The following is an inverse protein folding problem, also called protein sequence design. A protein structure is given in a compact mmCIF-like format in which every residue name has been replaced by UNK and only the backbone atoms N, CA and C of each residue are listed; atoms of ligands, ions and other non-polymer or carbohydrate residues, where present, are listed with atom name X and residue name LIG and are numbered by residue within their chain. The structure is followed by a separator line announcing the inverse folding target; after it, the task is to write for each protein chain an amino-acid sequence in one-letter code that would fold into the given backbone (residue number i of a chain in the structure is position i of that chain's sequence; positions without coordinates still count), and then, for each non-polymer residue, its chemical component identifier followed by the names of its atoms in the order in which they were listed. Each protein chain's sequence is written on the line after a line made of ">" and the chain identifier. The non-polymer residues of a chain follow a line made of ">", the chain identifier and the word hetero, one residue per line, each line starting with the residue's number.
data_IF_986475426214
#
_entry.id   IF_986475426214
#
_cell.length_a   1.000
_cell.length_b   1.000
_cell.length_c   1.000
_cell.angle_alpha   90.00
_cell.angle_beta   90.00
_cell.angle_gamma   90.00
#
_symmetry.space_group_name_H-M   'P 1'
#
loop_
_entity.id
_entity.type
_entity.pdbx_description
1 polymer ?
#
# COMPACT_ATOMS: atom_id res chain seq x y z
N UNK A 1 -9.38 31.71 11.51
CA UNK A 1 -7.48 30.54 11.24
C UNK A 1 -7.61 30.23 9.94
N UNK A 2 -6.59 30.86 9.64
CA UNK A 2 -5.91 31.09 8.17
C UNK A 2 -5.74 28.82 7.41
N UNK A 3 -6.76 28.14 7.66
CA UNK A 3 -6.83 27.12 6.87
C UNK A 3 -5.69 26.65 5.40
N UNK A 4 -5.88 28.01 4.92
CA UNK A 4 -4.87 27.88 3.64
C UNK A 4 -3.30 27.88 4.28
N UNK A 5 -2.92 28.28 4.99
CA UNK A 5 -1.85 28.59 5.84
C UNK A 5 -1.24 27.36 6.38
N UNK A 6 -2.00 26.76 6.74
CA UNK A 6 -1.97 25.46 7.68
C UNK A 6 -1.51 24.24 6.41
N UNK A 7 -2.15 24.24 5.32
CA UNK A 7 -2.07 23.24 4.27
C UNK A 7 -0.69 24.14 3.37
N UNK A 8 -0.08 25.31 3.10
CA UNK A 8 1.24 25.49 3.05
C UNK A 8 2.11 24.64 3.53
N UNK A 9 2.20 24.95 4.90
CA UNK A 9 2.98 24.59 6.21
C UNK A 9 3.59 23.18 5.91
N UNK A 10 2.07 22.44 5.86
CA UNK A 10 1.97 20.71 5.78
C UNK A 10 2.77 20.42 4.24
N UNK A 11 2.45 21.05 3.12
CA UNK A 11 3.18 21.39 2.03
C UNK A 11 4.99 21.63 2.10
N UNK A 12 5.22 22.66 2.87
CA UNK A 12 6.54 23.25 3.30
C UNK A 12 7.29 21.51 3.86
N UNK A 13 6.80 21.24 4.74
CA UNK A 13 7.36 19.95 5.72
C UNK A 13 7.34 18.83 4.85
N UNK A 14 6.90 18.52 3.93
CA UNK A 14 7.01 17.17 2.97
C UNK A 14 5.54 16.74 3.64
N UNK A 15 4.66 16.69 4.24
CA UNK A 15 3.58 15.93 5.08
C UNK A 15 2.30 16.50 3.90
N UNK A 16 2.26 15.09 2.83
CA UNK A 16 1.46 15.41 1.86
C UNK A 16 0.44 14.28 2.06
N UNK A 17 0.48 13.53 3.02
CA UNK A 17 -0.72 12.79 3.63
C UNK A 17 -1.24 13.29 4.19
N UNK A 18 -1.21 14.15 5.08
CA UNK A 18 -1.49 15.00 6.02
C UNK A 18 -2.58 16.03 5.12
N UNK A 19 -1.77 16.86 4.37
CA UNK A 19 -2.16 17.97 3.66
C UNK A 19 -3.31 17.42 3.33
N UNK A 20 -3.59 16.64 2.30
CA UNK A 20 -4.93 15.89 1.66
C UNK A 20 -5.62 15.19 2.51
N UNK A 21 -5.90 14.71 4.10
CA UNK A 21 -6.72 14.51 4.54
C UNK A 21 -6.86 15.77 5.39
N UNK A 22 -6.45 16.87 5.78
CA UNK A 22 -6.96 17.63 5.86
C UNK A 22 -7.73 18.33 5.40
N UNK A 23 -7.31 18.74 3.84
CA UNK A 23 -8.25 18.94 2.45
C UNK A 23 -9.30 18.76 3.05
N UNK A 24 -9.51 17.05 2.72
CA UNK A 24 -10.89 15.92 2.77
C UNK A 24 -11.37 16.22 3.59
N UNK A 25 -11.12 16.72 5.20
CA UNK A 25 -11.67 16.86 6.27
C UNK A 25 -11.96 17.97 6.19
N UNK A 26 -11.88 19.09 5.85
CA UNK A 26 -12.35 20.82 5.55
C UNK A 26 -12.89 20.75 4.49
N UNK A 27 -13.17 20.07 3.49
CA UNK A 27 -14.49 20.05 2.76
C UNK A 27 -15.57 19.09 3.05
N UNK A 28 -15.85 18.84 4.38
CA UNK A 28 -16.95 17.77 4.67
C UNK A 28 -17.50 18.75 5.56
N UNK A 29 -18.78 18.52 5.57
CA UNK A 29 -20.13 19.30 6.78
C UNK A 29 -19.69 19.11 7.86
N UNK A 30 -19.92 20.36 8.47
CA UNK A 30 -19.26 19.97 10.08
C UNK A 30 -20.10 19.19 11.04
N UNK A 31 -21.17 18.49 10.77
CA UNK A 31 -21.78 17.51 11.14
C UNK A 31 -21.36 15.96 11.14
N UNK A 32 -20.39 16.06 10.30
CA UNK A 32 -19.26 14.77 10.01
C UNK A 32 -17.76 14.93 10.18
N UNK A 33 -17.29 16.06 10.89
CA UNK A 33 -16.00 16.11 11.40
C UNK A 33 -16.41 15.24 12.60
N UNK A 34 -15.01 14.51 12.46
CA UNK A 34 -14.58 13.40 13.67
C UNK A 34 -14.05 14.57 14.42
N UNK A 35 -14.13 14.03 16.04
CA UNK A 35 -13.90 14.72 17.26
C UNK A 35 -11.94 14.91 16.80
N UNK A 36 -11.63 16.06 17.92
CA UNK A 36 -10.52 16.33 17.75
C UNK A 36 -9.47 15.12 17.70
N UNK A 37 -9.50 13.99 18.52
CA UNK A 37 -8.42 13.00 18.64
C UNK A 37 -8.70 12.15 18.06
N UNK A 38 -9.81 11.89 16.75
CA UNK A 38 -10.11 10.97 15.64
C UNK A 38 -9.36 11.82 14.26
N UNK A 39 -9.40 13.14 14.77
CA UNK A 39 -9.07 13.82 13.61
C UNK A 39 -7.18 13.71 12.98
N UNK A 40 -6.76 13.76 14.78
CA UNK A 40 -5.23 13.82 15.07
C UNK A 40 -5.09 12.46 14.25
N UNK A 41 -5.15 11.29 15.16
CA UNK A 41 -5.06 9.97 14.88
C UNK A 41 -5.07 9.29 13.02
N UNK A 42 -6.14 9.88 12.55
CA UNK A 42 -6.35 10.24 11.02
C UNK A 42 -5.64 10.81 9.97
N UNK A 43 -5.07 12.04 10.66
CA UNK A 43 -3.88 12.55 9.76
C UNK A 43 -3.20 11.93 9.99
N UNK A 44 -2.59 11.31 11.14
CA UNK A 44 -0.60 10.82 11.01
C UNK A 44 -1.11 9.76 10.82
N UNK A 45 -2.20 8.47 10.77
CA UNK A 45 -2.60 7.35 9.65
C UNK A 45 -2.50 7.65 8.09
N UNK A 46 -2.77 8.58 7.69
CA UNK A 46 -2.79 8.90 6.50
C UNK A 46 -1.56 9.44 5.62
N UNK A 47 -0.66 9.79 6.74
CA UNK A 47 0.57 9.74 6.31
C UNK A 47 1.61 9.26 6.83
N UNK A 48 1.38 8.15 7.39
CA UNK A 48 2.52 6.88 7.08
C UNK A 48 1.90 5.88 6.31
N UNK A 49 0.40 6.06 5.58
CA UNK A 49 0.20 5.65 4.57
C UNK A 49 0.32 5.78 3.49
N UNK A 50 0.39 7.26 3.07
CA UNK A 50 1.29 7.97 1.77
C UNK A 50 2.45 8.06 1.75
N UNK A 51 3.33 7.71 2.68
CA UNK A 51 4.48 7.65 2.55
C UNK A 51 4.99 5.70 2.59
N UNK A 52 4.37 5.07 2.72
CA UNK A 52 4.40 3.24 2.75
C UNK A 52 3.94 3.59 0.86
N UNK A 53 3.37 3.99 0.56
CA UNK A 53 2.54 3.91 -0.43
C UNK A 53 3.57 4.51 -1.75
N UNK A 54 4.41 5.68 -1.57
CA UNK A 54 5.86 6.46 -2.26
C UNK A 54 6.77 5.18 -2.41
N UNK A 55 7.26 4.93 -1.57
CA UNK A 55 8.12 3.74 -1.21
C UNK A 55 7.97 2.92 -1.59
N UNK A 56 6.61 2.18 -1.79
CA UNK A 56 6.55 0.56 -2.79
C UNK A 56 6.74 1.15 -4.06
N UNK A 57 5.67 2.52 -4.36
CA UNK A 57 5.87 2.75 -5.77
C UNK A 57 7.01 3.01 -6.41
N UNK A 58 8.50 3.51 -5.50
CA UNK A 58 10.11 3.44 -6.28
C UNK A 58 10.14 2.15 -6.27
N UNK A 59 10.11 1.41 -5.15
CA UNK A 59 10.71 -0.19 -5.34
C UNK A 59 10.13 -1.16 -6.38
N UNK A 60 9.04 -0.77 -6.84
CA UNK A 60 8.06 -1.18 -8.11
C UNK A 60 8.44 -0.53 -9.80
N UNK A 61 9.35 0.92 -9.21
CA UNK A 61 9.75 1.85 -10.88
C UNK A 61 11.54 0.88 -10.86
N UNK A 62 11.92 0.55 -9.93
CA UNK A 62 13.38 0.38 -9.54
C UNK A 62 13.46 -1.13 -10.01
N UNK A 63 12.22 -1.87 -9.57
CA UNK A 63 12.61 -3.79 -10.16
C UNK A 63 13.13 -3.20 -11.76
N UNK A 64 12.42 -2.58 -12.46
CA UNK A 64 12.48 -2.99 -13.87
C UNK A 64 11.55 -4.61 -14.55
N UNK A 65 10.79 -4.77 -13.36
CA UNK A 65 9.87 -5.80 -13.82
C UNK A 65 8.58 -5.47 -15.03
N UNK A 66 8.78 -6.47 -15.90
CA UNK A 66 8.36 -6.50 -17.23
C UNK A 66 7.02 -6.67 -17.32
N UNK A 67 6.16 -6.77 -16.79
CA UNK A 67 4.86 -7.01 -16.05
C UNK A 67 4.46 -6.62 -14.62
N UNK A 68 3.45 -5.82 -14.73
CA UNK A 68 2.86 -5.27 -13.34
C UNK A 68 2.48 -7.34 -12.91
N UNK A 69 2.70 -7.89 -12.24
CA UNK A 69 2.12 -8.96 -11.80
C UNK A 69 1.53 -8.75 -10.43
N UNK A 70 0.28 -8.60 -10.02
CA UNK A 70 -0.57 -8.85 -9.47
C UNK A 70 -1.08 -10.37 -8.95
N UNK A 71 -1.13 -10.54 -7.56
CA UNK A 71 -1.53 -11.88 -7.36
C UNK A 71 -2.77 -12.69 -8.01
N UNK A 72 -4.14 -11.28 -8.00
CA UNK A 72 -5.22 -11.53 -8.11
C UNK A 72 -4.76 -12.25 -9.98
N UNK A 73 -3.98 -11.84 -10.66
CA UNK A 73 -4.04 -12.14 -12.01
C UNK A 73 -3.67 -13.66 -12.32
N UNK A 74 -2.66 -14.37 -11.22
CA UNK A 74 -2.46 -15.73 -11.06
C UNK A 74 -3.45 -16.82 -11.47
N UNK A 75 -3.49 -17.22 -12.74
CA UNK A 75 -4.16 -18.64 -13.08
C UNK A 75 -3.91 -19.40 -12.57
N UNK A 76 -4.12 -19.76 -11.01
CA UNK A 76 -4.47 -21.31 -10.40
C UNK A 76 -5.19 -22.06 -11.01
N UNK A 77 -4.56 -23.39 -11.86
CA UNK A 77 -5.08 -24.28 -12.83
C UNK A 77 -4.93 -25.12 -12.46
N UNK A 78 -5.19 -26.60 -12.37
CA UNK A 78 -4.84 -28.34 -11.80
C UNK A 78 -3.67 -28.71 -13.22
N UNK A 79 -3.57 -27.87 -14.21
CA UNK A 79 -2.56 -28.42 -15.29
C UNK A 79 -1.04 -27.86 -14.41
N UNK A 80 -1.32 -26.73 -13.91
CA UNK A 80 -0.23 -25.75 -13.20
C UNK A 80 0.58 -26.28 -11.63
N UNK A 81 -0.49 -27.31 -11.64
CA UNK A 81 -0.47 -28.27 -10.30
C UNK A 81 -0.39 -26.78 -9.27
N UNK A 82 -1.23 -25.86 -9.50
CA UNK A 82 -1.00 -24.37 -8.31
C UNK A 82 -2.28 -24.46 -7.67
N UNK A 83 -2.57 -24.18 -6.46
CA UNK A 83 -3.97 -24.70 -5.97
C UNK A 83 -3.74 -23.03 -5.48
N UNK A 84 -5.07 -22.17 -5.34
CA UNK A 84 -5.46 -21.21 -4.93
C UNK A 84 -5.17 -21.50 -3.52
N UNK A 85 -5.47 -21.93 -2.53
CA UNK A 85 -4.47 -21.77 -1.00
C UNK A 85 -3.38 -21.75 -0.75
N UNK A 86 -2.64 -22.26 -1.54
CA UNK A 86 -1.05 -22.67 -1.17
C UNK A 86 -0.92 -21.74 -1.59
N UNK A 87 -1.22 -20.57 -2.98
CA UNK A 87 -1.05 -19.13 -3.51
C UNK A 87 -1.23 -18.36 -2.10
N UNK A 88 -2.72 -18.42 -1.75
CA UNK A 88 -2.65 -17.59 -0.27
C UNK A 88 -2.16 -17.18 0.91
N UNK A 89 -1.23 -19.08 1.01
CA UNK A 89 -0.13 -19.15 2.17
C UNK A 89 1.26 -18.53 1.83
N UNK A 90 1.53 -19.07 0.54
CA UNK A 90 2.63 -17.86 -0.21
C UNK A 90 2.63 -16.29 0.25
N UNK A 91 1.50 -15.87 -0.08
CA UNK A 91 0.85 -14.06 -0.21
C UNK A 91 1.61 -13.76 0.87
N UNK A 92 0.98 -14.08 2.74
CA UNK A 92 1.16 -13.60 3.42
C UNK A 92 2.58 -13.94 3.90
N UNK A 93 3.74 -14.40 2.76
CA UNK A 93 4.85 -14.23 3.05
C UNK A 93 5.75 -14.74 4.23
N UNK A 94 4.97 -15.63 5.27
CA UNK A 94 5.00 -16.17 6.60
C UNK A 94 6.39 -17.01 6.26
N UNK A 95 6.78 -17.77 5.34
CA UNK A 95 7.72 -18.69 4.93
C UNK A 95 8.78 -17.70 5.59
N UNK A 96 9.02 -16.66 5.17
CA UNK A 96 10.07 -15.70 5.32
C UNK A 96 10.45 -16.06 6.67
N UNK A 97 9.59 -15.45 7.59
CA UNK A 97 9.79 -15.47 8.91
C UNK A 97 10.43 -16.54 9.72
N UNK A 98 9.74 -17.85 9.49
CA UNK A 98 10.08 -19.31 9.61
C UNK A 98 11.20 -19.64 8.75
N UNK A 99 11.88 -19.07 8.05
CA UNK A 99 13.27 -19.26 7.34
C UNK A 99 12.79 -20.91 6.38
N UNK A 100 11.56 -21.07 5.81
CA UNK A 100 10.76 -22.19 5.03
C UNK A 100 11.56 -22.00 3.76
N UNK A 101 11.64 -23.11 3.00
CA UNK A 101 12.36 -22.82 1.80
C UNK A 101 11.49 -23.46 0.47
N UNK A 102 11.16 -22.63 -0.25
CA UNK A 102 10.90 -22.61 -1.40
C UNK A 102 11.32 -22.98 -2.73
N UNK A 103 11.09 -24.47 -2.87
CA UNK A 103 11.37 -24.89 -4.30
C UNK A 103 10.47 -24.78 -5.36
N UNK A 104 10.82 -24.06 -6.68
CA UNK A 104 9.92 -23.67 -8.04
C UNK A 104 10.60 -24.58 -8.64
N UNK A 105 9.75 -25.52 -9.38
CA UNK A 105 9.75 -26.28 -10.58
C UNK A 105 8.75 -26.30 -11.74
N UNK A 106 9.84 -26.39 -13.12
CA UNK A 106 8.91 -25.59 -14.18
C UNK A 106 9.59 -25.83 -15.53
N UNK A 107 9.27 -26.54 -16.50
CA UNK A 107 10.10 -26.75 -17.63
C UNK A 107 10.76 -24.93 -17.71
N UNK A 108 11.52 -25.09 -18.83
CA UNK A 108 12.24 -23.24 -19.22
C UNK A 108 12.23 -22.66 -19.72
N UNK A 109 11.52 -21.50 -19.49
CA UNK A 109 10.69 -20.46 -20.35
C UNK A 109 9.55 -20.02 -20.25
N UNK A 110 9.16 -21.12 -18.92
CA UNK A 110 7.79 -21.05 -18.38
C UNK A 110 7.12 -19.56 -17.80
N UNK A 111 7.89 -18.98 -17.30
CA UNK A 111 7.39 -17.98 -16.40
C UNK A 111 7.30 -18.35 -14.97
#
# INVERSE_FOLDING_TARGET
>A
MNTQVTLDRLSELKLDGMAKAYQAVLSMPLQHQPSLNQFIARLAEAELQDRSMKKTALFLSQSKLRYNAVLEHVHCTAQRNLDKEKLMMLADCTFIDRAENLLITGATGCG
#
